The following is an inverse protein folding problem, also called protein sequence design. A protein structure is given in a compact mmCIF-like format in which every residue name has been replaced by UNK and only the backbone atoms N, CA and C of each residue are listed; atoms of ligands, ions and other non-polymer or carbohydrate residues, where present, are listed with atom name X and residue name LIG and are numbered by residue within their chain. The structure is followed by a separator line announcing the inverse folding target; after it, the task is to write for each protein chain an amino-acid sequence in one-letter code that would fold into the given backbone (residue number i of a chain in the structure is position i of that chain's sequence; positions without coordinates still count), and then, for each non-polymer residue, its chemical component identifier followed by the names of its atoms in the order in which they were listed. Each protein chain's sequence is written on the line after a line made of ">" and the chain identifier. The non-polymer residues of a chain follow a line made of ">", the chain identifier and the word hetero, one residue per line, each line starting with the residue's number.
data_IF_745865065101
#
_entry.id   IF_745865065101
#
_cell.length_a   1.000
_cell.length_b   1.000
_cell.length_c   1.000
_cell.angle_alpha   90.00
_cell.angle_beta   90.00
_cell.angle_gamma   90.00
#
_symmetry.space_group_name_H-M   'P 1'
#
loop_
_entity.id
_entity.type
_entity.pdbx_description
1 polymer ?
#
# COMPACT_ATOMS: atom_id res chain seq x y z
N UNK A 1 -24.15 -26.03 -32.19
CA UNK A 1 -24.25 -24.38 -32.31
C UNK A 1 -23.99 -23.66 -30.99
N UNK A 2 -22.22 -23.07 -31.06
CA UNK A 2 -22.20 -22.27 -29.97
C UNK A 2 -22.99 -20.75 -29.78
N UNK A 3 -23.04 -20.68 -28.85
CA UNK A 3 -23.32 -19.45 -28.07
C UNK A 3 -22.61 -19.08 -27.18
N UNK A 4 -21.52 -18.40 -27.70
CA UNK A 4 -20.89 -17.19 -26.89
C UNK A 4 -21.11 -17.18 -25.36
N UNK A 5 -19.28 -17.19 -25.02
CA UNK A 5 -18.96 -17.12 -23.69
C UNK A 5 -18.97 -15.68 -23.28
N UNK A 6 -19.86 -15.41 -22.36
CA UNK A 6 -19.92 -13.67 -22.13
C UNK A 6 -18.42 -13.56 -20.67
N UNK A 7 -17.65 -13.86 -21.23
CA UNK A 7 -16.24 -13.07 -20.76
C UNK A 7 -16.78 -11.82 -20.60
N UNK A 8 -17.26 -11.49 -19.56
CA UNK A 8 -17.37 -10.35 -18.62
C UNK A 8 -15.86 -10.19 -18.02
N UNK A 9 -15.53 -9.32 -19.43
CA UNK A 9 -13.85 -8.61 -19.15
C UNK A 9 -14.29 -7.97 -18.64
N UNK A 10 -13.93 -7.88 -17.28
CA UNK A 10 -13.70 -6.87 -15.97
C UNK A 10 -12.61 -6.26 -16.66
N UNK A 11 -12.71 -5.08 -17.18
CA UNK A 11 -11.57 -3.95 -17.13
C UNK A 11 -11.03 -4.08 -15.86
N UNK A 12 -9.57 -4.09 -15.94
CA UNK A 12 -8.93 -3.80 -14.62
C UNK A 12 -9.20 -2.38 -14.13
N UNK A 13 -10.21 -2.76 -13.14
CA UNK A 13 -10.67 -1.37 -12.83
C UNK A 13 -9.34 -0.50 -11.51
N UNK A 14 -8.43 0.31 -12.47
CA UNK A 14 -6.98 0.94 -12.03
C UNK A 14 -7.20 1.21 -10.83
N UNK A 15 -6.69 0.54 -9.83
CA UNK A 15 -6.96 0.80 -8.55
C UNK A 15 -6.38 2.03 -7.83
N UNK A 16 -7.30 2.51 -7.60
CA UNK A 16 -6.65 4.00 -7.39
C UNK A 16 -5.41 3.66 -6.06
N UNK A 17 -4.49 5.00 -5.80
CA UNK A 17 -4.03 4.98 -4.96
C UNK A 17 -4.38 4.66 -3.43
N UNK A 18 -5.67 5.65 -3.19
CA UNK A 18 -6.81 5.23 -1.91
C UNK A 18 -6.71 3.98 -1.67
N UNK A 19 -6.81 2.88 -2.50
CA UNK A 19 -7.43 1.85 -2.28
C UNK A 19 -6.43 1.10 -1.99
N UNK A 20 -5.18 1.08 -2.52
CA UNK A 20 -3.63 0.37 -2.46
C UNK A 20 -3.32 0.98 -1.36
N UNK A 21 -3.20 2.39 -0.85
CA UNK A 21 -3.27 2.32 0.48
C UNK A 21 -4.19 2.29 1.83
N UNK A 22 -5.64 1.72 1.30
CA UNK A 22 -6.16 0.98 2.17
C UNK A 22 -5.37 -0.08 2.47
N UNK A 23 -5.35 -1.48 1.25
CA UNK A 23 -4.74 -2.53 1.60
C UNK A 23 -3.32 -2.53 2.59
N UNK A 24 -2.98 -1.64 2.11
CA UNK A 24 -1.59 -1.41 2.78
C UNK A 24 -1.34 -1.00 4.47
N UNK A 25 -2.59 -0.14 4.75
CA UNK A 25 -2.46 -0.15 6.13
C UNK A 25 -3.35 -1.25 6.80
N UNK A 26 -4.08 -1.85 6.01
CA UNK A 26 -4.21 -3.64 6.70
C UNK A 26 -3.40 -4.57 6.75
N UNK A 27 -2.49 -3.93 5.84
CA UNK A 27 -1.21 -4.94 5.78
C UNK A 27 -0.90 -4.62 6.85
N UNK A 28 -0.07 -3.68 6.57
CA UNK A 28 0.83 -3.34 8.00
C UNK A 28 0.30 -3.33 9.55
N UNK A 29 -1.22 -3.57 9.82
CA UNK A 29 -2.22 -3.98 11.07
C UNK A 29 -1.73 -5.51 11.27
N UNK A 30 -2.21 -6.26 10.19
CA UNK A 30 -2.12 -7.55 10.45
C UNK A 30 -0.94 -8.30 10.54
N UNK A 31 0.09 -7.43 10.24
CA UNK A 31 1.66 -7.40 10.19
C UNK A 31 1.95 -7.65 11.86
N UNK A 32 1.42 -6.57 12.64
CA UNK A 32 1.69 -6.20 14.23
C UNK A 32 1.31 -7.26 14.94
N UNK A 33 0.84 -8.33 14.93
CA UNK A 33 0.31 -9.34 15.24
C UNK A 33 1.36 -10.54 15.48
N UNK A 34 1.81 -10.29 14.57
CA UNK A 34 3.56 -11.41 14.76
C UNK A 34 4.54 -10.39 14.88
N UNK A 35 4.41 -8.96 15.40
CA UNK A 35 5.85 -8.24 15.88
C UNK A 35 5.81 -7.98 17.17
N UNK A 36 3.98 -7.49 17.59
CA UNK A 36 4.21 -7.04 18.94
C UNK A 36 3.36 -7.86 19.76
N UNK A 37 3.72 -8.33 20.66
CA UNK A 37 3.07 -9.25 21.92
C UNK A 37 1.84 -9.10 21.86
N UNK A 38 0.80 -9.76 22.17
CA UNK A 38 -0.19 -9.80 22.56
C UNK A 38 -0.24 -9.35 24.19
N UNK A 39 -1.19 -8.06 24.25
CA UNK A 39 -1.60 -7.27 25.86
C UNK A 39 -2.78 -7.77 26.04
N UNK A 40 -2.38 -8.39 27.83
CA UNK A 40 -3.68 -9.22 28.77
C UNK A 40 -4.86 -7.77 28.20
N UNK A 41 -5.68 -8.21 28.38
CA UNK A 41 -7.10 -7.53 28.13
C UNK A 41 -7.09 -6.67 29.70
N UNK A 42 -7.55 -4.89 29.55
CA UNK A 42 -7.64 -4.18 30.56
C UNK A 42 -5.98 -4.22 31.66
N UNK A 43 -4.83 -4.38 30.87
CA UNK A 43 -3.40 -3.95 31.34
C UNK A 43 -3.36 -2.90 30.35
N UNK A 44 -2.23 -1.76 31.48
CA UNK A 44 -1.68 -0.59 31.05
C UNK A 44 -0.89 -0.86 29.64
N UNK A 45 -0.52 -2.37 29.23
CA UNK A 45 0.38 -2.37 27.96
C UNK A 45 -0.96 -2.55 27.13
N UNK A 46 -2.41 -2.69 26.78
CA UNK A 46 -3.12 -2.61 26.05
C UNK A 46 -2.54 -1.11 25.23
N UNK A 47 -2.60 0.08 26.32
CA UNK A 47 -2.96 1.17 25.45
C UNK A 47 -1.34 1.31 24.64
N UNK A 48 -0.08 0.55 25.77
CA UNK A 48 0.86 0.73 24.72
C UNK A 48 1.28 0.07 23.93
N UNK A 49 0.63 -1.23 23.66
CA UNK A 49 0.76 -1.75 21.82
C UNK A 49 0.16 -1.37 21.37
N UNK A 50 -1.64 -0.46 21.81
CA UNK A 50 -2.20 0.19 20.36
C UNK A 50 -1.10 1.38 19.75
N UNK A 51 -0.86 2.17 20.86
CA UNK A 51 0.14 3.14 20.47
C UNK A 51 1.37 2.53 19.59
N UNK A 52 1.96 1.77 19.96
CA UNK A 52 3.03 1.13 19.22
C UNK A 52 2.02 0.44 17.58
N UNK A 53 1.35 -0.24 17.67
CA UNK A 53 0.63 -0.26 16.42
C UNK A 53 0.21 0.87 15.59
N UNK A 54 -0.31 1.67 16.06
CA UNK A 54 -0.33 3.02 15.29
C UNK A 54 1.04 3.79 14.79
N UNK A 55 1.90 3.63 15.61
CA UNK A 55 3.26 4.25 15.19
C UNK A 55 3.41 3.31 13.68
N UNK A 56 3.43 2.05 14.17
CA UNK A 56 4.24 1.42 13.19
C UNK A 56 3.38 1.45 11.51
N UNK A 57 1.96 1.51 11.95
CA UNK A 57 0.91 2.02 10.79
C UNK A 57 1.31 3.37 9.88
N UNK A 58 1.63 4.15 10.75
CA UNK A 58 1.61 5.43 10.21
C UNK A 58 2.90 5.59 9.65
N UNK A 59 4.34 4.73 10.19
CA UNK A 59 5.66 4.87 9.11
C UNK A 59 5.67 4.23 7.69
N UNK A 60 4.82 2.90 8.21
CA UNK A 60 4.66 2.26 7.22
C UNK A 60 4.08 2.89 6.02
N UNK A 61 2.85 3.62 6.11
CA UNK A 61 1.87 4.43 5.49
C UNK A 61 2.74 5.76 5.07
N UNK A 62 3.60 6.38 5.31
CA UNK A 62 4.34 7.50 5.06
C UNK A 62 5.43 6.66 4.18
N UNK A 63 6.27 5.93 4.19
CA UNK A 63 7.07 5.57 3.20
C UNK A 63 6.26 4.84 2.40
N UNK A 64 5.06 4.42 2.02
CA UNK A 64 4.25 4.12 0.94
C UNK A 64 3.95 5.08 0.08
N UNK A 65 3.51 6.48 0.79
CA UNK A 65 3.34 7.67 -0.42
C UNK A 65 4.36 8.11 -0.63
N UNK A 66 5.92 7.98 0.13
CA UNK A 66 6.60 8.83 -0.46
C UNK A 66 7.33 7.98 -1.68
N UNK A 67 6.83 6.72 -1.46
CA UNK A 67 7.44 5.80 -2.62
C UNK A 67 6.22 5.72 -3.66
N UNK A 68 5.37 6.61 -3.92
CA UNK A 68 4.23 6.42 -4.66
C UNK A 68 4.50 8.17 -5.83
N UNK A 69 5.01 9.13 -4.71
CA UNK A 69 5.57 10.43 -4.91
C UNK A 69 6.53 10.31 -5.91
N UNK A 70 7.97 9.58 -5.39
CA UNK A 70 9.06 9.21 -5.93
C UNK A 70 8.69 8.79 -7.69
N UNK A 71 7.82 7.78 -7.67
CA UNK A 71 7.40 6.55 -8.99
C UNK A 71 6.69 7.67 -9.67
N UNK A 72 5.83 8.64 -9.45
CA UNK A 72 4.84 9.67 -10.24
C UNK A 72 5.81 10.96 -10.70
N UNK A 73 6.75 10.59 -10.01
CA UNK A 73 8.01 12.19 -9.94
C UNK A 73 9.32 11.75 -11.29
N UNK A 74 9.48 10.24 -11.40
CA UNK A 74 10.39 10.00 -12.02
C UNK A 74 10.19 9.43 -13.76
N UNK A 75 9.07 9.87 -13.94
CA UNK A 75 8.15 10.15 -15.38
C UNK A 75 8.77 11.09 -16.08
N UNK A 76 9.55 11.61 -16.18
CA UNK A 76 10.61 13.02 -16.82
C UNK A 76 11.80 12.27 -17.05
N UNK A 77 11.60 12.15 -18.47
CA UNK A 77 12.13 11.19 -19.69
C UNK A 77 13.72 11.52 -19.32
N UNK A 78 14.84 10.96 -19.52
CA UNK A 78 15.87 10.52 -19.81
C UNK A 78 15.97 11.70 -21.56
N UNK A 79 16.08 12.59 -21.50
CA UNK A 79 16.46 13.76 -22.55
C UNK A 79 17.48 12.48 -23.67
N UNK A 80 16.90 12.33 -24.46
CA UNK A 80 17.59 11.62 -25.57
C UNK A 80 18.28 12.74 -26.63
N UNK A 81 19.56 12.79 -25.86
CA UNK A 81 20.69 13.84 -26.17
C UNK A 81 21.42 13.13 -27.75
N UNK A 82 20.46 12.55 -28.76
CA UNK A 82 20.52 11.90 -30.38
C UNK A 82 21.05 13.28 -30.50
N UNK A 83 22.52 13.92 -30.37
CA UNK A 83 23.18 14.60 -30.76
C UNK A 83 23.16 14.25 -32.94
N UNK A 84 22.87 15.05 -34.01
CA UNK A 84 22.77 14.58 -35.36
C UNK A 84 24.50 14.84 -35.61
N UNK A 85 25.03 14.36 -36.39
CA UNK A 85 26.41 14.29 -37.26
C UNK A 85 27.03 16.02 -37.40
#
# INVERSE_FOLDING_TARGET
>A
MRTKNDFNLTKPEAVSIEKLRLLEEQRLRAETNGIFAPAKAGSFFVKVRNDLVEKHVQEGLAKFDAQHLQNSASTTEPASSFKPS
#
